data_IF_552407622126
#
_entry.id   IF_552407622126
#
_cell.length_a   1.000
_cell.length_b   1.000
_cell.length_c   1.000
_cell.angle_alpha   90.00
_cell.angle_beta   90.00
_cell.angle_gamma   90.00
#
_symmetry.space_group_name_H-M   'P 1'
#
loop_
_entity.id
_entity.type
_entity.pdbx_description
1 polymer ?
#
# COMPACT_ATOMS: atom_id res chain seq x y z
N UNK A 1 20.75 22.11 -7.78
CA UNK A 1 20.34 21.78 -5.98
C UNK A 1 20.51 20.59 -5.48
N UNK A 2 20.88 19.91 -4.33
CA UNK A 2 20.71 18.83 -3.97
C UNK A 2 19.27 18.73 -3.13
N UNK A 3 18.96 17.45 -2.61
CA UNK A 3 17.72 17.19 -2.82
C UNK A 3 16.74 17.55 -1.76
N UNK A 4 16.15 18.71 -1.53
CA UNK A 4 15.31 19.37 -0.99
C UNK A 4 14.04 18.69 -0.56
N UNK A 5 13.56 17.56 -1.46
CA UNK A 5 12.13 16.81 -0.78
C UNK A 5 12.36 16.22 0.52
N UNK A 6 13.11 15.47 1.15
CA UNK A 6 13.52 14.89 2.34
C UNK A 6 13.28 16.09 3.40
N UNK A 7 14.34 16.83 3.11
CA UNK A 7 14.67 17.68 4.13
C UNK A 7 13.36 18.67 4.31
N UNK A 8 12.39 18.80 3.12
CA UNK A 8 11.28 19.96 3.45
C UNK A 8 10.16 19.23 4.37
N UNK A 9 9.92 18.24 3.88
CA UNK A 9 9.11 17.01 4.85
C UNK A 9 9.71 16.80 6.30
N UNK A 10 11.11 16.90 6.45
CA UNK A 10 11.57 16.92 7.99
C UNK A 10 11.76 18.19 8.73
N UNK A 11 11.19 19.33 8.17
CA UNK A 11 11.55 20.67 8.54
C UNK A 11 10.25 20.54 8.60
N UNK A 12 9.14 20.11 8.07
CA UNK A 12 7.33 20.68 8.40
C UNK A 12 6.86 19.65 9.39
N UNK A 13 7.56 18.38 10.02
CA UNK A 13 7.57 17.17 10.75
C UNK A 13 7.64 18.15 12.11
N UNK A 14 8.79 18.57 12.28
CA UNK A 14 9.25 19.73 12.94
C UNK A 14 8.77 20.83 13.39
N UNK A 15 7.80 21.67 12.46
CA UNK A 15 6.86 22.75 12.85
C UNK A 15 8.05 23.88 12.19
N UNK A 16 9.31 23.54 11.81
CA UNK A 16 10.35 24.34 10.71
C UNK A 16 9.56 25.37 9.60
N UNK A 17 9.89 26.15 9.40
CA UNK A 17 9.83 26.66 7.81
C UNK A 17 10.22 25.77 6.81
N UNK A 18 9.89 25.58 5.94
CA UNK A 18 10.24 25.21 4.74
C UNK A 18 9.95 25.64 3.28
N UNK A 19 10.55 25.43 1.86
CA UNK A 19 10.22 26.16 1.20
C UNK A 19 9.10 26.33 0.19
N UNK A 20 8.47 25.00 0.54
CA UNK A 20 7.25 24.71 0.35
C UNK A 20 6.22 24.05 1.24
N UNK A 21 5.10 23.80 1.09
CA UNK A 21 4.16 22.57 1.48
C UNK A 21 4.56 21.31 1.64
N UNK A 22 5.06 20.16 1.82
CA UNK A 22 5.16 19.05 1.14
C UNK A 22 4.09 18.37 0.44
N UNK A 23 4.74 17.75 -0.49
CA UNK A 23 3.36 17.15 -1.55
C UNK A 23 3.20 15.97 -1.27
N UNK A 24 2.47 14.92 -1.28
CA UNK A 24 2.52 13.46 -1.02
C UNK A 24 1.42 12.94 -2.41
N UNK A 25 1.89 11.83 -3.09
CA UNK A 25 0.73 10.90 -3.83
C UNK A 25 1.36 9.59 -3.74
N UNK A 26 0.62 8.72 -3.51
CA UNK A 26 0.89 7.26 -3.34
C UNK A 26 2.02 7.04 -2.09
N UNK A 27 2.43 7.99 -1.20
CA UNK A 27 3.28 7.37 0.16
C UNK A 27 2.53 6.67 1.14
N UNK A 28 1.38 6.85 1.33
CA UNK A 28 0.29 6.40 1.85
C UNK A 28 -0.94 5.53 1.33
N UNK A 29 -1.73 5.08 2.03
CA UNK A 29 -2.92 4.12 1.67
C UNK A 29 -3.70 5.54 0.96
N UNK A 30 -4.29 6.48 1.53
CA UNK A 30 -5.19 7.30 1.18
C UNK A 30 -4.72 8.11 0.13
N UNK A 31 -3.47 7.86 -0.41
CA UNK A 31 -3.07 9.28 -1.04
C UNK A 31 -2.65 8.80 -2.38
N UNK A 32 -3.04 7.40 -2.67
CA UNK A 32 -2.93 6.96 -3.51
C UNK A 32 -4.00 6.89 -4.68
N UNK A 33 -4.07 6.58 -6.28
CA UNK A 33 -4.83 7.24 -7.25
C UNK A 33 -5.34 5.72 -7.79
N UNK A 34 -6.92 6.05 -7.95
CA UNK A 34 -7.55 4.55 -9.23
C UNK A 34 -7.09 4.47 -9.79
N UNK A 35 -6.83 3.16 -10.33
CA UNK A 35 -6.53 2.83 -11.37
C UNK A 35 -6.73 3.57 -13.15
N UNK A 36 -8.57 3.46 -13.01
CA UNK A 36 -8.67 4.21 -13.95
C UNK A 36 -9.17 5.61 -14.14
N UNK A 37 -8.10 6.50 -13.24
CA UNK A 37 -8.16 8.32 -12.87
C UNK A 37 -6.58 7.74 -13.31
N UNK A 38 -5.87 6.95 -12.87
CA UNK A 38 -4.41 7.36 -13.07
C UNK A 38 -3.61 6.64 -14.67
N UNK A 39 -4.80 6.10 -15.38
CA UNK A 39 -4.89 6.09 -16.94
C UNK A 39 -5.41 6.98 -17.42
N UNK A 40 -6.47 7.63 -17.36
CA UNK A 40 -6.50 9.13 -17.74
C UNK A 40 -5.73 10.04 -17.46
N UNK A 41 -4.91 10.64 -15.90
CA UNK A 41 -3.97 11.23 -16.13
C UNK A 41 -2.46 11.50 -16.74
N UNK A 42 -2.30 9.75 -17.48
CA UNK A 42 -1.15 9.14 -18.52
C UNK A 42 -1.27 10.10 -19.59
N UNK A 43 -2.92 9.31 -20.08
CA UNK A 43 -3.53 10.22 -21.16
C UNK A 43 -3.30 11.58 -21.22
N UNK A 44 -3.48 12.23 -20.39
CA UNK A 44 -3.42 13.52 -20.10
C UNK A 44 -2.10 14.28 -20.62
N UNK A 45 -1.78 13.28 -19.87
CA UNK A 45 0.33 14.40 -19.59
C UNK A 45 0.84 13.72 -20.84
N UNK A 46 0.43 12.64 -21.67
CA UNK A 46 0.90 12.65 -23.11
C UNK A 46 1.55 11.21 -22.71
N UNK A 47 1.88 10.63 -21.56
CA UNK A 47 3.07 9.44 -21.38
C UNK A 47 1.95 8.20 -22.20
N UNK A 48 2.86 7.61 -22.62
CA UNK A 48 2.64 6.11 -22.67
C UNK A 48 1.75 5.62 -22.00
N UNK A 49 0.69 4.39 -22.56
CA UNK A 49 -0.10 3.91 -21.22
C UNK A 49 1.28 2.48 -20.14
N UNK A 50 1.13 2.53 -19.10
CA UNK A 50 1.42 1.56 -17.88
C UNK A 50 0.46 0.61 -18.02
N UNK A 51 1.23 -0.77 -18.62
CA UNK A 51 1.01 -2.36 -18.34
C UNK A 51 1.16 -2.76 -16.37
N UNK A 52 -0.49 -3.57 -16.27
CA UNK A 52 0.24 -3.88 -14.99
C UNK A 52 0.22 -2.84 -13.83
N UNK A 53 -0.65 -2.18 -13.77
CA UNK A 53 -0.90 -0.55 -12.99
C UNK A 53 -0.75 -1.57 -10.93
N UNK A 54 -1.44 -3.06 -11.04
CA UNK A 54 -1.31 -3.52 -9.75
C UNK A 54 -0.19 -4.35 -9.63
N UNK A 55 0.39 -4.93 -10.19
CA UNK A 55 1.53 -5.39 -10.46
C UNK A 55 2.66 -5.33 -8.97
N UNK A 56 2.79 -6.21 -8.28
CA UNK A 56 3.74 -5.76 -7.08
C UNK A 56 3.25 -4.92 -5.65
N UNK A 57 1.78 -4.50 -6.20
CA UNK A 57 1.07 -4.03 -4.80
C UNK A 57 0.98 -4.99 -3.66
N UNK A 58 0.76 -4.94 -2.96
CA UNK A 58 0.02 -5.54 -2.12
C UNK A 58 -0.73 -6.04 -2.25
N UNK A 59 -1.13 -7.42 -2.36
CA UNK A 59 -2.87 -8.00 -2.62
C UNK A 59 -4.24 -6.99 -2.07
N UNK A 60 -4.06 -6.63 -0.43
CA UNK A 60 -5.27 -6.43 -0.10
C UNK A 60 -5.32 -4.43 -0.84
N UNK A 61 -3.82 -4.36 -1.22
CA UNK A 61 -4.01 -2.65 -1.63
C UNK A 61 -4.19 -2.89 -3.16
N UNK A 62 -4.15 -4.01 -4.13
CA UNK A 62 -4.45 -4.36 -5.13
C UNK A 62 -6.10 -4.54 -4.77
N UNK A 63 -6.84 -5.06 -3.90
CA UNK A 63 -8.05 -5.34 -3.91
C UNK A 63 -8.78 -3.58 -3.76
N UNK A 64 -8.24 -2.72 -3.42
CA UNK A 64 -8.75 -1.20 -3.97
C UNK A 64 -8.97 -1.00 -5.09
N UNK A 65 -8.36 -1.44 -6.24
CA UNK A 65 -7.67 -0.67 -7.01
C UNK A 65 -7.09 0.88 -7.11
N UNK A 66 -6.61 0.78 -6.37
CA UNK A 66 -5.54 2.36 -6.07
C UNK A 66 -4.25 1.89 -6.21
N UNK A 67 -3.19 2.86 -6.90
CA UNK A 67 -2.07 2.66 -7.04
C UNK A 67 -1.23 3.62 -7.01
N UNK A 68 0.27 3.31 -6.65
CA UNK A 68 1.29 4.19 -6.16
C UNK A 68 1.77 4.34 -7.47
N UNK A 69 1.66 6.02 -8.17
CA UNK A 69 1.92 5.95 -9.69
C UNK A 69 3.68 5.85 -9.79
N UNK A 70 3.87 5.67 -10.68
CA UNK A 70 5.16 5.41 -11.54
C UNK A 70 6.38 6.74 -10.71
N UNK A 71 7.41 6.56 -10.80
CA UNK A 71 8.96 7.26 -10.50
C UNK A 71 8.25 8.07 -11.67
N UNK A 72 8.24 8.33 -12.80
CA UNK A 72 8.19 9.28 -13.84
C UNK A 72 7.04 10.15 -13.65
N UNK A 73 6.10 9.51 -13.50
CA UNK A 73 4.53 10.73 -12.80
C UNK A 73 5.22 11.32 -11.28
N UNK A 74 5.85 10.40 -10.60
CA UNK A 74 6.04 11.21 -9.33
C UNK A 74 7.36 12.45 -9.06
N UNK A 75 7.78 11.96 -10.05
CA UNK A 75 9.17 13.30 -10.36
C UNK A 75 8.60 14.45 -11.46
N UNK A 76 7.88 13.97 -12.50
CA UNK A 76 6.95 15.33 -13.13
C UNK A 76 6.26 16.04 -11.86
N UNK A 77 5.62 15.59 -10.65
CA UNK A 77 4.80 16.58 -9.98
C UNK A 77 5.23 16.57 -8.64
N UNK A 78 7.10 16.36 -8.52
CA UNK A 78 7.98 16.65 -7.90
C UNK A 78 7.47 16.58 -6.15
N UNK A 79 7.30 15.27 -6.28
CA UNK A 79 6.32 14.50 -4.93
C UNK A 79 7.43 14.08 -4.35
N UNK A 80 7.22 14.63 -2.94
CA UNK A 80 8.56 14.81 -1.97
C UNK A 80 8.58 13.27 -0.88
N UNK A 81 7.10 12.34 -1.47
CA UNK A 81 7.41 11.30 -0.22
C UNK A 81 7.17 10.05 -1.85
N UNK A 82 7.94 9.03 -0.79
CA UNK A 82 8.01 7.74 -1.59
C UNK A 82 7.14 6.42 -0.66
N UNK A 83 6.30 5.49 -0.89
CA UNK A 83 5.78 5.15 0.06
C UNK A 83 5.96 3.48 -0.24
N UNK A 84 6.38 3.29 0.93
CA UNK A 84 6.99 1.60 1.34
C UNK A 84 6.05 0.82 1.92
N UNK A 85 5.67 -0.15 1.60
CA UNK A 85 4.61 -1.06 2.38
C UNK A 85 5.07 -2.66 2.55
N UNK A 86 4.78 -3.73 3.04
CA UNK A 86 5.01 -4.80 3.31
C UNK A 86 4.98 -5.61 2.05
N UNK A 87 5.69 -6.67 2.45
CA UNK A 87 5.11 -8.38 1.44
C UNK A 87 4.36 -8.72 2.18
N UNK A 88 4.01 -9.97 1.19
CA UNK A 88 3.22 -10.87 1.93
C UNK A 88 3.88 -11.74 2.81
N UNK A 89 2.95 -12.65 4.24
CA UNK A 89 3.02 -13.13 4.98
C UNK A 89 3.49 -15.04 4.29
N UNK A 90 4.94 -15.45 4.54
CA UNK A 90 4.79 -16.66 4.12
C UNK A 90 4.11 -17.86 4.77
N UNK A 91 3.68 -17.60 6.35
CA UNK A 91 3.07 -18.77 7.05
C UNK A 91 1.45 -18.50 6.93
N UNK A 92 0.80 -17.16 6.45
CA UNK A 92 -0.23 -16.49 5.86
C UNK A 92 -0.48 -15.85 4.56
N UNK A 93 -0.12 -16.52 3.85
CA UNK A 93 -0.06 -15.56 2.16
C UNK A 93 -2.09 -15.41 1.83
N UNK A 94 -2.21 -14.05 1.26
CA UNK A 94 -3.56 -14.20 0.69
C UNK A 94 -3.75 -15.33 0.04
N UNK A 95 -5.21 -15.95 0.16
CA UNK A 95 -5.40 -17.46 -0.52
C UNK A 95 -6.65 -16.74 -1.20
N UNK A 96 -6.60 -16.89 -2.48
CA UNK A 96 -7.71 -17.10 -3.65
C UNK A 96 -8.75 -17.82 -3.33
N UNK A 97 -9.98 -17.53 -3.35
CA UNK A 97 -11.68 -18.48 -3.15
C UNK A 97 -11.93 -18.61 -3.46
N UNK A 98 -11.99 -17.30 -5.45
CA UNK A 98 -12.43 -17.83 -6.70
C UNK A 98 -12.13 -16.10 -7.38
N UNK A 99 -12.71 -15.90 -8.52
CA UNK A 99 -12.31 -15.30 -9.51
C UNK A 99 -12.26 -13.77 -9.09
N UNK A 100 -12.84 -13.23 -8.25
CA UNK A 100 -13.38 -12.32 -7.49
C UNK A 100 -13.44 -12.04 -6.04
N UNK A 101 -12.98 -13.15 -4.96
CA UNK A 101 -12.72 -13.60 -3.91
C UNK A 101 -11.64 -13.94 -3.72
N UNK A 102 -10.94 -13.63 -2.63
CA UNK A 102 -10.06 -13.83 -1.60
C UNK A 102 -9.83 -14.06 -0.21
N UNK A 103 -9.57 -14.66 0.70
CA UNK A 103 -9.15 -14.59 2.60
C UNK A 103 -7.90 -14.18 2.58
N UNK A 104 -7.69 -13.17 3.73
CA UNK A 104 -6.25 -12.17 4.29
C UNK A 104 -5.76 -13.24 5.40
N UNK A 105 -5.13 -12.30 5.59
CA UNK A 105 -3.93 -13.30 6.48
C UNK A 105 -4.66 -12.55 7.89
N UNK A 106 -5.19 -12.31 8.04
CA UNK A 106 -6.92 -11.86 9.06
C UNK A 106 -7.71 -12.70 9.21
N UNK A 107 -7.93 -13.88 8.07
CA UNK A 107 -9.07 -15.12 7.60
C UNK A 107 -10.32 -14.01 7.26
N UNK A 108 -10.39 -12.53 7.26
CA UNK A 108 -11.73 -12.17 6.79
C UNK A 108 -11.01 -12.84 5.20
N UNK A 109 -12.67 -12.76 4.65
CA UNK A 109 -13.32 -13.18 3.09
C UNK A 109 -13.32 -11.82 2.51
N UNK A 110 -13.02 -11.41 0.92
CA UNK A 110 -12.95 -10.47 0.87
C UNK A 110 -13.56 -10.81 -0.69
N UNK A 111 -14.74 -9.97 -1.19
CA UNK A 111 -15.12 -9.61 -2.94
C UNK A 111 -15.09 -8.96 -3.36
N UNK A 112 -15.19 -9.23 -4.54
CA UNK A 112 -15.89 -7.57 -5.45
C UNK A 112 -16.90 -8.13 -6.66
N UNK A 113 -17.61 -7.21 -6.79
CA UNK A 113 -19.09 -7.45 -8.08
C UNK A 113 -18.43 -7.85 -9.42
N UNK A 114 -17.06 -7.10 -9.84
CA UNK A 114 -16.80 -7.45 -10.67
C UNK A 114 -15.30 -6.79 -10.70
N UNK A 115 -14.52 -7.08 -12.12
CA UNK A 115 -13.12 -6.90 -12.25
C UNK A 115 -12.33 -5.50 -11.57
N UNK A 116 -13.29 -4.39 -12.10
CA UNK A 116 -13.09 -2.83 -11.71
C UNK A 116 -13.28 -2.31 -10.49
N UNK A 117 -14.42 -3.33 -9.66
CA UNK A 117 -14.79 -3.31 -8.46
C UNK A 117 -14.20 -3.34 -7.17
N UNK A 118 -14.11 -2.00 -6.27
CA UNK A 118 -13.60 -2.56 -4.68
C UNK A 118 -13.69 -3.88 -4.25
N UNK A 119 -12.79 -4.42 -3.92
CA UNK A 119 -13.25 -5.32 -2.74
C UNK A 119 -13.58 -5.02 -1.30
N UNK A 120 -15.00 -5.53 -1.08
CA UNK A 120 -15.92 -5.65 0.54
C UNK A 120 -15.39 -6.79 1.32
N UNK A 121 -15.01 -6.69 2.49
CA UNK A 121 -15.42 -7.52 2.93
C UNK A 121 -16.93 -8.35 3.36
N UNK A 122 -16.62 -9.54 3.36
CA UNK A 122 -18.16 -10.52 3.42
C UNK A 122 -18.36 -11.38 5.13
N UNK A 123 -17.39 -11.33 5.28
CA UNK A 123 -17.27 -12.60 6.08
C UNK A 123 -15.85 -12.25 7.57
N UNK A 124 -15.33 -12.78 8.66
CA UNK A 124 -14.60 -12.41 9.25
C UNK A 124 -14.85 -14.11 10.33
N UNK A 125 -13.60 -14.33 10.94
CA UNK A 125 -13.40 -14.76 11.96
C UNK A 125 -14.37 -15.06 13.41
N UNK A 126 -14.74 -13.94 13.43
CA UNK A 126 -15.93 -13.60 14.42
C UNK A 126 -16.93 -13.59 14.06
N UNK A 127 -17.44 -13.48 12.99
CA UNK A 127 -18.54 -12.74 12.36
C UNK A 127 -19.56 -13.89 12.91
N UNK A 128 -19.57 -15.25 12.98
CA UNK A 128 -20.20 -16.60 13.38
C UNK A 128 -21.03 -16.59 14.48
N UNK A 129 -20.18 -16.27 15.37
CA UNK A 129 -20.52 -16.11 16.91
C UNK A 129 -21.62 -15.49 17.76
N UNK A 130 -22.30 -16.56 17.88
CA UNK A 130 -23.51 -15.80 18.94
C UNK A 130 -23.33 -15.56 20.37
N UNK A 131 -21.90 -15.54 20.83
CA UNK A 131 -21.52 -15.04 22.50
C UNK A 131 -19.90 -15.56 22.22
N UNK A 132 -18.83 -14.45 21.87
CA UNK A 132 -17.79 -14.87 21.55
C UNK A 132 -17.03 -14.57 23.08
N UNK A 133 -16.15 -15.73 23.08
CA UNK A 133 -15.62 -16.02 24.29
C UNK A 133 -13.92 -15.55 24.39
N UNK A 134 -13.38 -15.75 25.10
CA UNK A 134 -11.60 -15.74 24.95
C UNK A 134 -10.85 -16.92 24.47
N UNK A 135 -11.67 -17.78 24.61
CA UNK A 135 -11.10 -18.65 23.82
C UNK A 135 -11.33 -18.81 22.52
N UNK A 136 -12.72 -18.31 22.17
CA UNK A 136 -12.74 -18.29 20.70
C UNK A 136 -11.70 -17.04 19.76
N UNK A 137 -10.88 -16.37 20.58
CA UNK A 137 -9.94 -15.29 19.98
C UNK A 137 -8.52 -16.28 20.10
N UNK A 138 -8.13 -17.08 21.17
CA UNK A 138 -7.05 -18.12 21.10
C UNK A 138 -7.07 -19.13 20.17
N UNK A 139 -8.48 -19.32 19.21
CA UNK A 139 -8.87 -20.53 18.10
C UNK A 139 -7.87 -19.82 17.00
N UNK A 140 -8.35 -18.40 17.30
CA UNK A 140 -7.65 -17.57 15.62
C UNK A 140 -6.62 -17.57 15.41
N UNK A 141 -6.04 -18.31 13.71
CA UNK A 141 -4.96 -18.57 13.45
C UNK A 141 -4.85 -17.24 12.68
N UNK A 142 -4.12 -16.38 14.18
CA UNK A 142 -3.35 -14.72 14.12
C UNK A 142 -2.72 -14.79 13.08
N UNK A 143 -2.41 -13.62 12.04
CA UNK A 143 -1.18 -12.98 11.47
C UNK A 143 0.14 -13.17 12.67
N UNK A 144 1.29 -13.58 11.77
CA UNK A 144 2.70 -13.53 12.70
C UNK A 144 3.49 -12.25 12.26
N UNK A 145 3.41 -11.43 13.23
CA UNK A 145 4.41 -9.92 13.54
C UNK A 145 5.30 -10.03 12.62
N UNK A 146 6.56 -10.68 12.62
CA UNK A 146 7.50 -10.90 12.70
C UNK A 146 7.98 -11.97 11.24
N UNK A 147 7.27 -12.40 10.62
CA UNK A 147 7.16 -13.42 9.74
C UNK A 147 7.90 -12.86 8.24
N UNK A 148 9.25 -13.78 8.01
CA UNK A 148 10.04 -13.08 7.46
C UNK A 148 9.65 -12.49 5.79
N UNK A 149 8.64 -12.98 5.56
CA UNK A 149 7.93 -12.50 4.25
C UNK A 149 7.75 -11.13 3.65
N UNK A 150 7.10 -11.05 5.01
CA UNK A 150 6.49 -9.30 5.40
C UNK A 150 7.81 -8.38 4.78
N UNK A 151 9.07 -8.55 5.07
CA UNK A 151 10.36 -7.65 5.13
C UNK A 151 11.43 -8.47 4.12
N UNK A 152 11.23 -9.29 3.38
CA UNK A 152 11.68 -9.81 2.20
C UNK A 152 12.06 -8.38 1.10
N UNK A 153 13.19 -8.17 0.99
CA UNK A 153 13.64 -7.40 0.26
C UNK A 153 13.39 -6.03 0.21
N UNK A 154 12.67 -5.69 1.16
CA UNK A 154 12.23 -4.37 1.75
C UNK A 154 13.59 -3.39 2.06
N UNK A 155 14.50 -3.90 3.01
CA UNK A 155 15.42 -3.07 3.16
C UNK A 155 16.26 -2.36 2.28
N UNK A 156 16.57 -3.41 1.17
CA UNK A 156 17.19 -2.95 -0.10
C UNK A 156 16.20 -1.99 -1.24
N UNK A 157 15.03 -2.45 -1.17
CA UNK A 157 14.44 -1.44 -1.94
C UNK A 157 14.15 0.00 -1.44
N UNK A 158 14.51 0.13 0.01
CA UNK A 158 14.30 1.50 0.91
C UNK A 158 15.14 1.85 0.53
N UNK A 159 16.66 1.39 0.95
CA UNK A 159 17.98 1.95 1.03
C UNK A 159 18.31 2.28 -0.56
N UNK A 160 17.93 1.52 -1.71
CA UNK A 160 18.14 2.29 -3.48
C UNK A 160 17.14 3.54 -2.88
N UNK A 161 15.36 3.51 -2.77
CA UNK A 161 15.06 4.37 -3.14
C UNK A 161 15.83 5.63 -2.14
N UNK A 162 16.41 5.56 -0.71
CA UNK A 162 16.56 6.54 -0.38
C UNK A 162 18.02 7.22 -1.02
N UNK A 163 19.04 6.72 -1.29
CA UNK A 163 20.25 7.02 -2.15
C UNK A 163 19.83 8.01 -3.76
N UNK A 164 18.53 7.11 -4.89
CA UNK A 164 18.81 7.34 -5.38
C UNK A 164 17.37 8.53 -5.97
N UNK A 165 16.65 8.70 -4.65
CA UNK A 165 15.65 9.51 -5.01
C UNK A 165 16.13 11.23 -4.17
N UNK A 166 16.74 11.17 -3.38
CA UNK A 166 16.20 12.08 -1.93
C UNK A 166 15.16 12.89 -1.64
N UNK A 167 14.26 11.91 -1.80
CA UNK A 167 12.74 11.73 -1.05
C UNK A 167 12.67 11.51 0.07
N UNK A 168 11.54 12.04 0.80
CA UNK A 168 11.17 11.23 1.97
C UNK A 168 10.76 9.54 1.73
N UNK A 169 11.14 8.52 3.09
CA UNK A 169 10.02 7.15 3.10
C UNK A 169 9.55 7.69 3.96
N UNK A 170 7.67 6.60 3.76
CA UNK A 170 6.80 6.55 4.47
C UNK A 170 7.14 4.92 4.40
N UNK A 171 6.75 4.58 5.33
CA UNK A 171 6.37 2.77 5.66
C UNK A 171 5.32 2.79 6.20
N UNK A 172 4.64 1.93 5.32
CA UNK A 172 3.29 2.10 5.56
C UNK A 172 3.28 0.84 6.13
N UNK A 173 3.19 0.56 7.58
CA UNK A 173 2.38 -1.30 8.18
C UNK A 173 1.45 -1.24 8.04
N UNK A 174 1.09 -2.44 7.86
CA UNK A 174 -0.57 -3.10 7.49
C UNK A 174 -0.95 -2.69 9.09
N UNK A 175 -2.33 -2.85 9.06
CA UNK A 175 -3.18 -2.96 10.12
C UNK A 175 -2.74 -3.80 11.23
N UNK A 176 -1.27 -3.95 12.13
CA UNK A 176 -1.26 -5.10 13.05
C UNK A 176 -1.54 -4.04 14.23
N UNK A 177 -2.62 -4.43 15.11
CA UNK A 177 -2.76 -3.90 16.30
C UNK A 177 -2.02 -5.27 17.25
#
# INVERSE_FOLDING_TARGET
>A
MPPINRERVLKALNFEPADRVPIDIGGGPATRIHTSAYARLLQHLGFAPEQDLTAGAHPTLAGQNTICPSEKVLRHFDIDVRGFYLGSSNSRPIRPTGPHSYVDDWGVTWTRAHETAPHMNIAGPLERLDDPTPADLDAIAWPVPDDPGLTRGLRERIERARTETGCAICLNLPNAT
#
